data_IF_821428989423
#
_entry.id   IF_821428989423
#
_cell.length_a   1.000
_cell.length_b   1.000
_cell.length_c   1.000
_cell.angle_alpha   90.00
_cell.angle_beta   90.00
_cell.angle_gamma   90.00
#
_symmetry.space_group_name_H-M   'P 1'
#
loop_
_entity.id
_entity.type
_entity.pdbx_description
1 polymer ?
#
# COMPACT_ATOMS: atom_id res chain seq x y z
N UNK A 1 -6.33 -15.86 -15.62
CA UNK A 1 -5.49 -14.74 -15.40
C UNK A 1 -6.39 -13.68 -15.38
N UNK A 2 -6.81 -13.09 -14.36
CA UNK A 2 -7.95 -12.14 -13.77
C UNK A 2 -7.62 -10.44 -14.54
N UNK A 3 -8.24 -9.91 -15.19
CA UNK A 3 -7.78 -9.04 -15.80
C UNK A 3 -8.76 -7.75 -15.25
N UNK A 4 -7.93 -6.36 -14.84
CA UNK A 4 -8.41 -4.68 -14.58
C UNK A 4 -7.97 -3.87 -15.59
N UNK A 5 -8.81 -2.79 -15.19
CA UNK A 5 -8.34 -1.45 -15.92
C UNK A 5 -7.42 -0.88 -15.09
N UNK A 6 -6.86 -0.75 -13.84
CA UNK A 6 -6.14 -0.19 -13.06
C UNK A 6 -5.80 -1.38 -11.91
N UNK A 7 -4.43 -1.62 -11.74
CA UNK A 7 -3.85 -2.07 -10.60
C UNK A 7 -3.00 -1.20 -10.04
N UNK A 8 -3.31 -1.11 -8.48
CA UNK A 8 -2.23 -0.44 -8.04
C UNK A 8 -1.57 -1.18 -6.85
N UNK A 9 -0.08 -0.93 -6.06
CA UNK A 9 0.89 -1.45 -5.79
C UNK A 9 1.17 -1.12 -4.78
N UNK A 10 0.60 -1.90 -3.89
CA UNK A 10 1.01 -0.91 -2.23
C UNK A 10 -0.18 -0.14 -1.72
N UNK A 11 -1.29 -1.07 -0.80
CA UNK A 11 -2.00 -0.55 0.35
C UNK A 11 -1.97 0.66 1.59
N UNK A 12 -0.66 1.58 1.49
CA UNK A 12 -0.39 2.44 1.91
C UNK A 12 -1.22 3.85 1.92
N UNK A 13 -1.30 4.43 2.39
CA UNK A 13 -1.95 5.75 2.66
C UNK A 13 -1.76 6.51 1.01
N UNK A 14 -1.32 6.23 0.17
CA UNK A 14 -0.99 6.78 -1.33
C UNK A 14 -2.07 6.42 -2.17
N UNK A 15 -1.83 4.61 -1.95
CA UNK A 15 -2.00 3.86 -2.84
C UNK A 15 -3.73 3.79 -2.81
N UNK A 16 -4.15 3.20 -1.36
CA UNK A 16 -5.84 3.47 -1.01
C UNK A 16 -6.28 4.89 -1.39
N UNK A 17 -5.64 5.98 -1.32
CA UNK A 17 -6.05 7.04 -1.50
C UNK A 17 -6.37 7.08 -3.18
N UNK A 18 -5.65 6.98 -4.20
CA UNK A 18 -5.49 6.38 -5.56
C UNK A 18 -6.92 5.55 -5.45
N UNK A 19 -6.76 4.23 -4.97
CA UNK A 19 -7.79 3.34 -5.01
C UNK A 19 -9.37 3.88 -4.62
N UNK A 20 -9.70 4.65 -3.93
CA UNK A 20 -10.66 5.39 -3.75
C UNK A 20 -11.13 6.16 -4.82
N UNK A 21 -10.30 6.91 -5.55
CA UNK A 21 -10.48 7.50 -6.72
C UNK A 21 -10.69 6.87 -7.84
N UNK A 22 -10.08 5.92 -8.30
CA UNK A 22 -10.49 5.33 -9.30
C UNK A 22 -11.56 4.10 -9.07
N UNK A 23 -11.77 3.70 -8.09
CA UNK A 23 -12.94 2.89 -7.81
C UNK A 23 -14.22 3.95 -7.60
N UNK A 24 -14.30 5.05 -7.44
CA UNK A 24 -15.36 6.02 -7.25
C UNK A 24 -15.85 6.45 -9.01
N UNK A 25 -14.95 6.06 -9.49
CA UNK A 25 -15.50 6.01 -11.39
C UNK A 25 -16.01 4.93 -11.68
N UNK A 26 -16.40 4.23 -11.18
CA UNK A 26 -16.51 2.55 -11.86
C UNK A 26 -15.44 1.91 -12.78
N UNK A 27 -14.38 2.43 -12.04
CA UNK A 27 -13.71 1.28 -13.22
C UNK A 27 -13.10 0.16 -12.30
N UNK A 28 -13.11 -0.72 -13.38
CA UNK A 28 -12.31 -1.91 -12.46
C UNK A 28 -10.90 -1.88 -11.67
N UNK A 29 -10.51 -1.79 -10.58
CA UNK A 29 -9.34 -1.72 -9.71
C UNK A 29 -8.75 -2.39 -8.64
N UNK A 30 -7.90 -3.05 -8.73
CA UNK A 30 -7.37 -4.11 -7.90
C UNK A 30 -6.23 -3.21 -6.91
N UNK A 31 -6.73 -3.47 -5.67
CA UNK A 31 -4.91 -2.98 -4.85
C UNK A 31 -4.27 -3.88 -4.85
N UNK A 32 -2.98 -4.55 -4.77
CA UNK A 32 -1.71 -5.04 -4.32
C UNK A 32 -1.23 -5.12 -3.49
N UNK A 33 -0.99 -5.22 -2.60
CA UNK A 33 0.15 -5.39 -1.10
C UNK A 33 0.22 -6.13 -0.62
N UNK A 34 1.54 -6.61 0.09
CA UNK A 34 2.16 -7.12 1.23
C UNK A 34 1.12 -7.71 2.79
N UNK A 35 0.91 -5.84 2.59
CA UNK A 35 0.12 -5.51 4.21
C UNK A 35 -0.73 -4.49 3.77
N UNK A 36 -1.56 -3.96 4.73
CA UNK A 36 -2.45 -2.82 4.73
C UNK A 36 -2.09 -1.82 5.59
N UNK A 37 -1.58 -0.77 5.07
CA UNK A 37 -1.09 0.63 5.79
C UNK A 37 0.56 0.79 5.39
N UNK A 38 1.04 -0.02 5.25
CA UNK A 38 2.58 0.12 5.22
C UNK A 38 3.40 0.28 6.49
N UNK A 39 3.63 1.48 6.17
CA UNK A 39 4.97 2.57 7.33
C UNK A 39 3.73 2.63 8.23
N UNK A 40 2.71 3.11 7.62
CA UNK A 40 1.60 4.14 8.81
C UNK A 40 1.17 3.23 10.09
N UNK A 41 1.97 1.82 10.20
CA UNK A 41 1.28 0.97 11.02
C UNK A 41 1.94 1.35 12.09
N UNK A 42 3.14 1.63 11.92
CA UNK A 42 4.67 2.17 12.80
C UNK A 42 4.09 3.37 13.79
N UNK A 43 2.95 3.85 13.24
CA UNK A 43 2.54 5.41 14.10
C UNK A 43 1.24 5.07 15.19
N UNK A 44 2.10 5.04 15.96
CA UNK A 44 1.02 4.92 16.90
C UNK A 44 0.00 6.34 17.90
N UNK A 45 0.24 7.15 17.26
CA UNK A 45 -0.37 8.94 17.57
C UNK A 45 -0.23 9.58 16.13
N UNK A 46 -1.35 9.43 15.26
CA UNK A 46 -1.07 10.41 13.71
C UNK A 46 -1.83 12.15 14.12
N UNK A 47 -0.84 12.71 14.78
CA UNK A 47 -1.67 14.30 14.14
C UNK A 47 -0.77 15.34 12.92
N UNK A 48 -0.41 14.24 12.27
CA UNK A 48 0.18 15.33 10.60
C UNK A 48 -0.89 14.91 9.62
N UNK A 49 -2.26 14.25 9.43
CA UNK A 49 -3.14 13.37 8.82
C UNK A 49 -4.18 14.15 8.75
N UNK A 50 -4.47 15.60 8.08
CA UNK A 50 -5.23 16.47 7.95
C UNK A 50 -6.93 15.37 7.61
N UNK A 51 -7.82 15.84 8.25
CA UNK A 51 -9.26 15.14 8.94
C UNK A 51 -9.22 13.89 9.56
N UNK A 52 -7.95 13.75 9.89
CA UNK A 52 -7.52 12.37 10.97
C UNK A 52 -7.22 12.99 12.45
N UNK A 53 -8.88 13.03 13.36
CA UNK A 53 -8.30 13.79 14.34
C UNK A 53 -7.98 12.52 15.70
N UNK A 54 -6.93 12.81 16.88
CA UNK A 54 -6.32 11.93 17.23
C UNK A 54 -6.66 10.70 16.82
N UNK A 55 -5.96 10.16 16.00
CA UNK A 55 -5.88 8.76 15.12
C UNK A 55 -4.40 8.09 15.42
N UNK A 56 -4.31 6.52 14.84
CA UNK A 56 -3.14 6.03 14.95
C UNK A 56 -3.42 5.67 13.52
N UNK A 57 -1.78 5.52 12.90
CA UNK A 57 -1.39 4.89 11.79
C UNK A 57 -2.57 3.63 11.47
N UNK A 58 -2.42 2.67 11.84
CA UNK A 58 -3.65 1.43 11.78
C UNK A 58 -4.69 1.65 11.74
N UNK A 59 -5.81 2.46 12.49
CA UNK A 59 -7.22 2.99 12.28
C UNK A 59 -6.93 3.71 10.78
N UNK A 60 -6.19 4.71 11.01
CA UNK A 60 -6.06 5.58 9.83
C UNK A 60 -6.37 4.62 8.14
N UNK A 61 -5.56 3.19 8.47
CA UNK A 61 -5.12 2.59 7.18
C UNK A 61 -6.45 1.96 7.07
N UNK A 62 -7.20 1.17 8.30
CA UNK A 62 -8.38 0.51 8.23
C UNK A 62 -9.77 1.57 7.75
N UNK A 63 -9.75 2.87 8.11
CA UNK A 63 -10.31 3.81 7.66
C UNK A 63 -10.73 4.05 6.49
N UNK A 64 -9.22 3.78 5.54
CA UNK A 64 -8.92 4.07 3.99
C UNK A 64 -9.42 2.78 3.07
N UNK A 65 -8.90 1.75 3.60
CA UNK A 65 -9.16 0.54 3.10
C UNK A 65 -10.93 0.12 2.92
N UNK A 66 -11.69 0.51 4.62
CA UNK A 66 -13.28 0.58 4.25
C UNK A 66 -13.57 1.84 3.09
N UNK A 67 -12.93 2.40 3.33
CA UNK A 67 -13.98 3.50 1.96
C UNK A 67 -13.23 3.03 0.82
N UNK A 68 -12.35 2.61 0.65
CA UNK A 68 -11.91 1.66 -1.07
C UNK A 68 -13.22 0.32 -0.90
N UNK A 69 -13.21 -0.20 -0.02
CA UNK A 69 -14.02 -1.64 -0.84
C UNK A 69 -15.29 -1.00 -0.53
N UNK A 70 -16.21 0.38 0.24
CA UNK A 70 -17.37 0.78 0.21
C UNK A 70 -17.63 1.04 -1.72
N UNK A 71 -17.01 1.13 -2.30
CA UNK A 71 -16.81 1.48 -3.82
C UNK A 71 -16.75 0.39 -4.65
N UNK A 72 -16.72 -0.90 -3.74
CA UNK A 72 -16.35 -2.09 -5.15
C UNK A 72 -15.08 -2.34 -5.33
N UNK A 73 -13.93 -1.30 -4.60
CA UNK A 73 -12.41 -1.95 -4.92
C UNK A 73 -12.44 -3.22 -4.66
N UNK A 74 -11.34 -3.58 -4.81
CA UNK A 74 -11.05 -5.04 -4.72
C UNK A 74 -9.00 -5.13 -3.64
N UNK A 75 -8.95 -5.88 -3.13
CA UNK A 75 -7.63 -5.86 -2.48
C UNK A 75 -7.03 -7.31 -2.31
N UNK A 76 -6.00 -7.47 -2.78
CA UNK A 76 -5.54 -9.28 -2.67
C UNK A 76 -3.75 -8.75 -1.52
N UNK A 77 -3.93 -9.25 -1.01
CA UNK A 77 -2.88 -9.43 0.20
C UNK A 77 -1.64 -10.37 -0.71
N UNK A 78 -0.64 -9.94 -1.00
CA UNK A 78 0.22 -10.90 -1.90
C UNK A 78 1.57 -9.83 -1.91
N UNK A 79 2.36 -10.06 -2.62
CA UNK A 79 3.93 -9.56 -3.09
C UNK A 79 4.05 -9.27 -4.37
N UNK A 80 4.25 -8.43 -4.92
CA UNK A 80 4.12 -8.20 -6.49
C UNK A 80 6.18 -8.55 -7.12
N UNK A 81 6.18 -9.46 -7.24
CA UNK A 81 7.37 -9.73 -7.79
C UNK A 81 7.86 -9.17 -8.96
N UNK A 82 7.32 -8.83 -10.34
CA UNK A 82 7.68 -8.70 -11.39
C UNK A 82 6.51 -7.62 -11.97
N UNK A 83 6.76 -6.84 -12.34
CA UNK A 83 5.75 -6.12 -13.81
C UNK A 83 6.45 -6.03 -14.78
N UNK A 84 5.62 -6.50 -15.97
CA UNK A 84 6.14 -6.66 -17.47
C UNK A 84 5.23 -5.64 -18.17
N UNK A 85 5.86 -4.86 -19.01
CA UNK A 85 4.81 -4.30 -20.11
C UNK A 85 4.53 -4.76 -21.33
N UNK A 86 3.39 -5.06 -21.80
CA UNK A 86 2.90 -5.83 -22.84
C UNK A 86 2.37 -5.06 -23.87
N UNK A 87 1.67 -5.64 -25.19
CA UNK A 87 0.84 -5.08 -25.87
C UNK A 87 -0.28 -4.75 -25.23
N UNK A 88 -1.01 -3.43 -24.96
CA UNK A 88 -2.08 -3.06 -24.44
C UNK A 88 -1.96 -2.78 -22.93
N UNK A 89 -0.80 -3.02 -22.34
CA UNK A 89 -1.14 -2.92 -20.84
C UNK A 89 0.26 -3.58 -19.92
N UNK A 90 -0.23 -4.01 -19.22
CA UNK A 90 0.73 -4.72 -18.05
C UNK A 90 0.55 -5.81 -17.41
N UNK A 91 1.77 -7.23 -17.09
CA UNK A 91 1.41 -8.41 -16.78
C UNK A 91 2.16 -7.94 -15.16
N UNK A 92 1.41 -8.37 -14.48
CA UNK A 92 1.97 -8.56 -13.22
C UNK A 92 1.63 -9.66 -12.07
N UNK A 93 3.01 -10.31 -12.08
CA UNK A 93 2.97 -11.52 -11.33
C UNK A 93 3.52 -11.04 -10.04
N UNK A 94 2.86 -11.99 -8.98
CA UNK A 94 2.68 -11.96 -7.89
C UNK A 94 3.19 -13.19 -7.09
N UNK A 95 3.87 -13.35 -5.86
CA UNK A 95 3.85 -15.13 -5.44
C UNK A 95 2.95 -15.55 -5.68
N UNK A 96 2.17 -15.39 -5.65
CA UNK A 96 0.64 -17.04 -5.47
C UNK A 96 0.24 -16.49 -7.14
N UNK A 97 -0.47 -16.04 -7.64
CA UNK A 97 -0.97 -15.61 -8.92
C UNK A 97 -0.15 -14.38 -10.04
N UNK A 98 -1.25 -14.38 -11.12
CA UNK A 98 -1.22 -13.47 -12.15
C UNK A 98 -2.13 -12.43 -12.59
N UNK A 99 -1.62 -11.02 -12.64
CA UNK A 99 -2.88 -10.10 -13.21
C UNK A 99 -2.10 -9.39 -14.28
N UNK A 100 -3.49 -8.82 -15.31
CA UNK A 100 -3.36 -7.89 -16.43
C UNK A 100 -4.30 -7.01 -15.97
N UNK A 101 -3.35 -5.55 -16.44
CA UNK A 101 -4.08 -3.87 -16.31
C UNK A 101 -3.99 -3.84 -17.41
N UNK A 102 -4.98 -2.37 -17.76
CA UNK A 102 -4.24 -1.88 -18.88
C UNK A 102 -3.54 -0.13 -18.49
N UNK A 103 -3.42 -0.18 -17.14
CA UNK A 103 -2.60 1.07 -16.53
C UNK A 103 -2.53 0.11 -15.15
N UNK A 104 -1.37 0.75 -14.70
CA UNK A 104 -0.55 0.48 -13.20
C UNK A 104 -0.36 1.97 -12.40
N UNK A 105 -0.62 2.07 -11.21
CA UNK A 105 -0.42 3.09 -9.87
C UNK A 105 0.61 2.49 -9.06
N UNK A 106 1.53 3.18 -9.26
CA UNK A 106 3.26 2.43 -8.28
C UNK A 106 3.21 3.01 -6.68
N UNK A 107 2.68 3.01 -6.11
CA UNK A 107 2.95 3.29 -4.41
C UNK A 107 3.78 2.62 -3.36
N UNK A 108 4.57 1.84 -3.68
CA UNK A 108 5.19 0.81 -3.11
C UNK A 108 5.44 0.80 -1.35
N UNK A 109 5.96 2.88 -1.56
CA UNK A 109 6.05 2.80 -0.01
C UNK A 109 7.99 2.81 0.15
N UNK A 110 8.24 3.21 0.89
CA UNK A 110 9.72 2.67 1.24
C UNK A 110 9.98 1.72 2.45
N UNK A 111 11.45 1.69 2.56
CA UNK A 111 11.78 0.62 3.75
C UNK A 111 13.11 1.52 3.77
N UNK A 112 13.28 1.54 5.16
CA UNK A 112 14.66 2.28 5.73
C UNK A 112 15.60 1.55 5.57
N UNK A 113 16.61 1.90 5.01
CA UNK A 113 18.15 1.24 5.13
C UNK A 113 18.77 1.18 6.33
N UNK A 114 18.63 -0.39 6.65
CA UNK A 114 19.96 -0.53 8.06
C UNK A 114 21.04 -0.31 7.90
N UNK A 115 21.37 -0.06 9.47
CA UNK A 115 22.75 0.17 9.35
C UNK A 115 23.50 -1.54 9.14
N UNK A 116 23.02 -2.31 9.72
CA UNK A 116 23.53 -3.62 9.44
C UNK A 116 23.99 -3.78 10.70
N UNK A 117 23.78 -3.04 11.93
CA UNK A 117 24.73 -3.51 13.23
C UNK A 117 23.93 -4.63 13.51
N UNK A 118 25.14 -5.30 14.43
CA UNK A 118 24.76 -6.68 15.62
C UNK A 118 23.41 -6.29 16.34
N UNK A 119 22.51 -6.98 16.96
CA UNK A 119 21.47 -6.46 17.35
C UNK A 119 20.72 -5.33 16.99
N UNK A 120 20.68 -4.94 15.96
CA UNK A 120 20.01 -3.67 15.78
C UNK A 120 18.39 -4.14 15.34
N UNK A 121 17.91 -5.10 15.55
CA UNK A 121 16.61 -5.23 15.52
C UNK A 121 15.80 -5.18 16.46
N UNK A 122 16.66 -5.24 17.92
CA UNK A 122 16.27 -4.93 19.25
C UNK A 122 16.32 -3.70 19.81
N UNK A 123 16.87 -2.57 18.92
CA UNK A 123 17.09 -1.28 19.33
C UNK A 123 15.87 -0.65 18.69
N UNK A 124 15.73 -1.22 17.47
CA UNK A 124 14.45 -0.27 16.84
C UNK A 124 13.15 0.07 17.67
N UNK A 125 13.58 1.78 17.44
CA UNK A 125 11.99 2.23 18.12
C UNK A 125 12.88 2.63 19.51
N UNK A 126 14.18 1.64 19.85
CA UNK A 126 14.38 1.93 21.41
C UNK A 126 15.92 2.05 21.40
N UNK A 127 15.84 3.09 20.65
CA UNK A 127 17.48 4.22 20.92
C UNK A 127 17.41 4.43 18.83
N UNK A 128 17.78 3.39 17.96
CA UNK A 128 18.03 3.50 17.07
C UNK A 128 16.47 3.41 16.08
N UNK A 129 16.56 4.98 15.53
CA UNK A 129 15.28 5.57 15.11
C UNK A 129 15.58 5.57 13.04
N UNK A 130 14.41 5.52 12.58
CA UNK A 130 14.89 5.95 11.32
C UNK A 130 13.59 6.38 10.59
N UNK A 131 13.11 7.12 11.33
CA UNK A 131 12.23 8.40 11.38
C UNK A 131 12.31 9.20 12.01
N UNK A 132 12.31 10.26 11.86
CA UNK A 132 12.82 12.10 12.91
C UNK A 132 11.02 12.61 12.73
N UNK A 133 10.43 11.82 12.14
CA UNK A 133 9.09 12.38 11.78
C UNK A 133 7.34 11.80 12.63
N UNK A 134 8.08 10.72 12.56
CA UNK A 134 6.87 9.81 13.09
C UNK A 134 7.19 9.80 14.70
#
# INVERSE_FOLDING_TARGET
MQEFEIIIVGAGPAGLSAGIYVARQNVSCLVISKDLGGQMNLIPRLENYPGAIMSSGPILAKTLETQYLSFKGEIVYDTVEKIDETEGGFKIKTTRSEYKAKAIVLAPGKVPNMLGLENESQYFNKGIHYCTKC
#
